data_IF_403460355763
#
_entry.id   IF_403460355763
#
_cell.length_a   1.000
_cell.length_b   1.000
_cell.length_c   1.000
_cell.angle_alpha   90.00
_cell.angle_beta   90.00
_cell.angle_gamma   90.00
#
_symmetry.space_group_name_H-M   'P 1'
#
loop_
_entity.id
_entity.type
_entity.pdbx_description
1 polymer ?
#
# COMPACT_ATOMS: atom_id res chain seq x y z
N UNK A 1 16.63 30.26 -20.70
CA UNK A 1 17.70 30.18 -21.64
C UNK A 1 18.10 29.38 -22.21
N UNK A 2 17.95 28.49 -23.76
CA UNK A 2 17.93 27.24 -24.25
C UNK A 2 19.26 26.99 -23.77
N UNK A 3 19.68 25.42 -23.43
CA UNK A 3 21.09 24.95 -23.39
C UNK A 3 22.00 25.09 -24.61
N UNK A 4 21.30 25.17 -25.58
CA UNK A 4 22.15 25.59 -26.65
C UNK A 4 22.56 27.00 -26.69
N UNK A 5 22.17 28.13 -26.77
CA UNK A 5 22.52 29.46 -26.30
C UNK A 5 23.75 29.42 -25.60
N UNK A 6 23.40 28.93 -24.18
CA UNK A 6 24.70 28.85 -22.97
C UNK A 6 25.34 28.18 -23.45
N UNK A 7 26.18 26.50 -24.77
CA UNK A 7 26.80 26.26 -25.18
C UNK A 7 27.20 26.84 -26.12
N UNK A 8 26.48 27.75 -26.74
CA UNK A 8 27.44 28.52 -27.75
C UNK A 8 28.08 29.95 -26.95
N UNK A 9 27.51 30.22 -26.30
CA UNK A 9 28.25 31.46 -25.34
C UNK A 9 29.83 30.56 -24.82
N UNK A 10 29.43 29.82 -24.36
CA UNK A 10 30.77 29.08 -23.65
C UNK A 10 32.13 28.81 -24.64
N UNK A 11 31.43 28.36 -25.71
CA UNK A 11 32.47 27.70 -26.97
C UNK A 11 32.89 28.94 -27.50
N UNK A 12 32.50 30.08 -27.99
CA UNK A 12 32.65 31.07 -28.00
C UNK A 12 33.50 31.75 -27.01
N UNK A 13 33.34 31.88 -25.92
CA UNK A 13 34.63 32.40 -24.51
C UNK A 13 35.88 31.55 -24.95
N UNK A 14 35.85 30.12 -24.54
CA UNK A 14 36.45 29.24 -24.99
C UNK A 14 37.82 29.33 -25.76
N UNK A 15 37.03 29.90 -27.31
CA UNK A 15 38.08 30.29 -28.52
C UNK A 15 38.47 31.98 -28.29
N UNK A 16 37.70 32.78 -28.08
CA UNK A 16 38.44 34.12 -27.55
C UNK A 16 39.65 33.84 -26.49
N UNK A 17 39.43 33.11 -25.75
CA UNK A 17 40.65 33.04 -24.55
C UNK A 17 41.49 32.01 -25.06
N UNK A 18 41.32 31.11 -25.99
CA UNK A 18 42.85 30.62 -26.61
C UNK A 18 43.26 31.23 -27.76
N UNK A 19 42.45 32.03 -28.34
CA UNK A 19 43.00 33.84 -28.84
C UNK A 19 44.43 34.43 -28.68
N UNK A 20 43.68 34.72 -27.20
CA UNK A 20 44.39 35.82 -26.58
C UNK A 20 45.18 35.14 -26.21
N UNK A 21 45.48 33.73 -25.12
CA UNK A 21 46.85 33.38 -24.73
C UNK A 21 47.56 32.33 -25.53
N UNK A 22 47.39 32.22 -26.57
CA UNK A 22 48.08 31.46 -27.82
C UNK A 22 48.85 29.87 -27.06
N UNK A 23 48.40 29.42 -26.64
CA UNK A 23 48.37 28.54 -26.04
C UNK A 23 49.57 27.69 -27.17
N UNK A 24 50.06 26.69 -26.43
CA UNK A 24 51.75 25.89 -27.24
C UNK A 24 52.81 27.17 -27.66
N UNK A 25 52.16 28.46 -27.87
CA UNK A 25 53.30 28.98 -29.15
C UNK A 25 52.39 29.53 -30.66
N UNK A 26 51.48 28.84 -30.84
CA UNK A 26 50.60 28.70 -31.62
C UNK A 26 50.29 29.90 -31.72
N UNK A 27 50.21 30.52 -33.51
CA UNK A 27 49.65 31.29 -33.90
C UNK A 27 48.48 32.06 -35.13
N UNK A 28 47.96 32.92 -35.03
CA UNK A 28 46.66 32.47 -36.17
C UNK A 28 45.69 31.74 -35.79
N UNK A 29 45.30 31.46 -36.90
CA UNK A 29 44.06 30.25 -37.26
C UNK A 29 44.38 28.78 -36.39
N UNK A 30 45.49 28.47 -36.14
CA UNK A 30 45.85 27.38 -35.11
C UNK A 30 45.41 27.25 -34.27
N UNK A 31 45.58 29.07 -33.14
CA UNK A 31 45.02 28.65 -32.12
C UNK A 31 43.24 28.47 -31.75
N UNK A 32 42.53 29.12 -32.80
CA UNK A 32 40.87 28.98 -33.12
C UNK A 32 40.16 27.72 -33.12
N UNK A 33 41.54 27.06 -34.04
CA UNK A 33 40.98 25.67 -34.17
C UNK A 33 41.29 24.99 -32.71
N UNK A 34 42.19 25.08 -32.05
CA UNK A 34 42.28 24.01 -30.58
C UNK A 34 41.46 24.80 -29.84
N UNK A 35 41.14 25.76 -29.63
CA UNK A 35 39.64 26.69 -29.24
C UNK A 35 38.34 25.93 -29.36
N UNK A 36 37.91 25.99 -30.52
CA UNK A 36 36.78 25.25 -31.13
C UNK A 36 37.06 23.73 -31.02
N UNK A 37 37.97 23.28 -31.12
CA UNK A 37 37.92 21.80 -31.15
C UNK A 37 38.23 20.77 -29.73
N UNK A 38 38.84 21.81 -28.33
CA UNK A 38 38.55 21.66 -27.44
C UNK A 38 37.17 21.71 -26.15
N UNK A 39 36.52 22.59 -27.03
CA UNK A 39 35.12 23.27 -27.01
C UNK A 39 33.98 22.20 -27.30
N UNK A 40 34.16 21.90 -28.64
CA UNK A 40 33.32 20.42 -28.67
C UNK A 40 33.54 19.32 -28.27
N UNK A 41 35.11 19.27 -27.90
CA UNK A 41 35.28 17.60 -27.11
C UNK A 41 34.73 18.06 -25.49
N UNK A 42 34.42 18.60 -25.16
CA UNK A 42 33.22 19.38 -23.69
C UNK A 42 31.95 19.18 -23.88
N UNK A 43 31.56 19.79 -24.79
CA UNK A 43 30.57 19.70 -25.31
C UNK A 43 29.88 18.13 -25.43
N UNK A 44 30.81 17.29 -26.45
CA UNK A 44 30.32 15.99 -26.54
C UNK A 44 30.18 15.13 -25.11
N UNK A 45 31.50 15.57 -24.18
CA UNK A 45 31.89 15.01 -23.03
C UNK A 45 30.56 15.47 -22.04
N UNK A 46 30.39 16.75 -22.16
CA UNK A 46 28.85 16.71 -21.30
C UNK A 46 27.78 15.95 -21.63
N UNK A 47 27.70 15.44 -23.23
CA UNK A 47 26.46 15.33 -23.71
C UNK A 47 26.37 13.68 -23.57
N UNK A 48 27.72 13.31 -23.55
CA UNK A 48 28.04 11.77 -22.64
C UNK A 48 27.68 11.37 -21.30
N UNK A 49 27.94 12.05 -20.68
CA UNK A 49 27.87 12.39 -19.43
C UNK A 49 26.53 12.57 -18.38
N UNK A 50 25.61 13.15 -19.63
CA UNK A 50 24.08 13.53 -19.46
C UNK A 50 23.79 12.73 -19.53
N UNK A 51 23.99 11.63 -20.75
CA UNK A 51 23.22 9.56 -21.14
C UNK A 51 24.01 8.97 -20.31
N UNK A 52 24.78 9.08 -19.30
CA UNK A 52 25.38 8.23 -17.96
C UNK A 52 24.45 8.21 -17.25
N UNK A 53 24.48 6.70 -16.42
CA UNK A 53 23.48 6.26 -16.07
C UNK A 53 24.71 6.88 -14.45
N UNK A 54 23.88 7.41 -13.24
CA UNK A 54 24.84 7.63 -11.96
C UNK A 54 25.32 6.57 -11.68
N UNK A 55 25.06 5.14 -11.79
CA UNK A 55 25.74 4.05 -11.44
C UNK A 55 27.10 3.92 -12.11
N UNK A 56 27.20 4.39 -13.51
CA UNK A 56 28.13 4.37 -14.08
C UNK A 56 29.06 5.54 -14.01
N UNK A 57 28.43 6.58 -13.43
CA UNK A 57 29.65 7.20 -13.18
C UNK A 57 30.46 7.01 -11.96
N UNK A 58 29.58 6.66 -10.41
CA UNK A 58 30.63 6.22 -9.93
C UNK A 58 31.26 5.09 -9.56
N UNK A 59 30.66 3.90 -10.10
CA UNK A 59 31.74 3.18 -10.77
C UNK A 59 33.03 3.24 -11.40
N UNK A 60 32.75 4.27 -12.16
CA UNK A 60 33.57 4.90 -13.41
C UNK A 60 34.57 5.97 -12.40
N UNK A 61 34.23 6.64 -11.57
CA UNK A 61 34.92 6.75 -10.61
C UNK A 61 36.16 6.08 -9.55
N UNK A 62 35.24 5.16 -8.67
CA UNK A 62 35.95 4.52 -8.23
C UNK A 62 37.23 4.15 -8.73
N UNK A 63 36.64 3.34 -9.77
CA UNK A 63 37.75 2.11 -10.87
C UNK A 63 38.36 3.30 -11.31
N UNK A 64 38.71 4.27 -11.49
CA UNK A 64 39.62 5.11 -12.02
C UNK A 64 40.54 5.47 -10.72
N UNK A 65 39.99 5.94 -9.49
CA UNK A 65 40.57 5.51 -8.51
C UNK A 65 41.45 4.65 -8.01
N UNK A 66 40.91 3.78 -8.06
CA UNK A 66 42.15 2.39 -7.66
C UNK A 66 42.81 2.14 -8.54
N UNK A 67 42.63 2.43 -9.80
CA UNK A 67 43.87 1.86 -11.39
C UNK A 67 44.88 3.44 -10.97
N UNK A 68 44.57 4.65 -11.09
CA UNK A 68 45.22 5.70 -10.25
C UNK A 68 46.59 5.08 -9.45
N UNK A 69 45.70 4.25 -8.15
CA UNK A 69 46.27 4.12 -7.02
C UNK A 69 47.44 2.84 -7.14
N UNK A 70 46.98 1.78 -8.22
CA UNK A 70 48.26 0.22 -8.78
C UNK A 70 48.52 1.24 -9.40
N UNK A 71 48.57 2.17 -10.31
CA UNK A 71 49.72 2.65 -11.48
C UNK A 71 50.70 3.00 -10.23
N UNK A 72 50.17 4.10 -9.52
CA UNK A 72 51.31 4.50 -8.60
C UNK A 72 52.11 3.86 -8.06
N UNK A 73 51.45 2.74 -7.31
CA UNK A 73 52.30 1.38 -6.64
C UNK A 73 53.22 0.61 -7.43
N UNK A 74 52.74 0.40 -8.92
CA UNK A 74 53.72 -0.16 -9.51
C UNK A 74 54.81 0.65 -10.08
N UNK A 75 54.31 2.11 -10.81
CA UNK A 75 55.45 3.15 -10.82
C UNK A 75 56.37 3.36 -9.63
N UNK A 76 56.29 2.89 -8.44
CA UNK A 76 56.91 3.09 -7.40
C UNK A 76 57.84 2.02 -7.46
N UNK A 77 57.49 0.61 -7.72
CA UNK A 77 58.15 -0.70 -7.85
C UNK A 77 59.10 -0.82 -8.64
N UNK A 78 58.96 -0.20 -9.75
CA UNK A 78 59.61 -0.26 -10.70
C UNK A 78 60.92 1.24 -10.71
N UNK A 79 60.43 2.25 -9.52
CA UNK A 79 61.90 3.00 -9.63
C UNK A 79 63.10 2.24 -9.36
N UNK A 80 63.20 1.47 -8.83
CA UNK A 80 64.57 0.76 -8.05
C UNK A 80 65.23 -0.26 -9.58
N UNK A 81 64.77 -0.37 -10.34
CA UNK A 81 65.02 -0.58 -11.90
C UNK A 81 66.27 0.05 -12.34
N UNK A 82 67.07 -0.67 -13.04
CA UNK A 82 68.81 0.12 -14.16
C UNK A 82 68.25 0.73 -14.98
N UNK A 83 67.12 0.92 -15.38
CA UNK A 83 66.64 1.48 -16.68
C UNK A 83 66.75 2.98 -17.17
N UNK A 84 67.11 3.55 -17.98
CA UNK A 84 67.25 4.66 -18.44
C UNK A 84 66.11 5.77 -18.11
N UNK A 85 66.36 6.92 -17.79
CA UNK A 85 65.96 8.15 -17.42
C UNK A 85 64.08 8.31 -18.28
N UNK A 86 64.45 8.37 -19.51
CA UNK A 86 63.96 8.94 -20.23
C UNK A 86 62.79 7.19 -20.36
N UNK A 87 63.53 6.61 -20.62
CA UNK A 87 62.56 5.05 -20.91
C UNK A 87 61.78 4.97 -19.70
N UNK A 88 62.34 5.23 -18.11
CA UNK A 88 61.16 5.03 -17.18
C UNK A 88 60.29 6.09 -17.06
N UNK A 89 60.78 7.22 -16.99
CA UNK A 89 59.91 7.90 -16.89
C UNK A 89 58.07 7.91 -18.17
N UNK A 90 58.64 7.81 -19.52
CA UNK A 90 57.44 7.29 -20.79
C UNK A 90 56.88 5.84 -20.17
N UNK A 91 57.56 4.58 -19.14
CA UNK A 91 56.38 3.49 -18.98
C UNK A 91 56.02 3.61 -18.28
N UNK A 92 56.14 4.71 -16.80
CA UNK A 92 55.18 5.22 -15.44
C UNK A 92 54.52 5.65 -16.16
N UNK A 93 54.50 6.83 -17.14
CA UNK A 93 53.49 7.64 -17.58
C UNK A 93 52.14 6.50 -18.44
N UNK A 94 52.98 5.20 -18.87
CA UNK A 94 52.44 4.66 -20.27
C UNK A 94 51.37 3.67 -19.18
N UNK A 95 51.87 3.64 -17.72
CA UNK A 95 51.28 2.41 -17.07
C UNK A 95 50.44 3.15 -16.33
N UNK A 96 50.28 4.54 -16.11
CA UNK A 96 49.32 5.43 -15.56
C UNK A 96 47.85 5.91 -16.20
N UNK A 97 48.39 5.89 -17.75
CA UNK A 97 47.40 6.05 -18.81
C UNK A 97 46.53 4.81 -18.82
N UNK A 98 47.28 3.85 -19.12
CA UNK A 98 46.58 2.13 -18.90
C UNK A 98 45.80 2.29 -17.87
N UNK A 99 46.14 2.12 -16.83
CA UNK A 99 45.55 1.07 -15.56
C UNK A 99 44.27 2.66 -15.43
N UNK A 100 44.38 3.60 -15.29
CA UNK A 100 43.52 4.95 -15.41
C UNK A 100 42.32 4.67 -15.99
N UNK A 101 42.50 4.07 -17.38
CA UNK A 101 41.79 3.84 -18.61
C UNK A 101 40.73 2.44 -18.32
N UNK A 102 41.55 1.58 -17.75
CA UNK A 102 40.77 0.23 -17.72
C UNK A 102 40.08 0.38 -16.60
N UNK A 103 40.79 0.77 -15.01
CA UNK A 103 39.90 1.54 -14.03
C UNK A 103 38.82 1.95 -14.63
N UNK A 104 38.64 2.92 -14.71
CA UNK A 104 37.49 3.89 -15.16
C UNK A 104 36.74 2.95 -16.56
N UNK A 105 36.87 2.31 -17.49
CA UNK A 105 36.23 1.23 -18.22
C UNK A 105 35.43 0.26 -17.15
N UNK A 106 36.34 -0.47 -16.71
CA UNK A 106 36.11 -1.61 -15.91
C UNK A 106 34.63 -0.91 -14.38
N UNK A 107 34.99 -0.36 -14.09
CA UNK A 107 34.56 1.20 -13.17
C UNK A 107 33.25 0.85 -13.85
N UNK A 108 32.83 1.36 -15.06
CA UNK A 108 31.74 2.25 -15.28
C UNK A 108 30.93 0.45 -15.63
N UNK A 109 31.45 0.00 -16.02
CA UNK A 109 30.65 -1.59 -16.79
C UNK A 109 30.08 -2.12 -15.75
N UNK A 110 31.20 -2.33 -14.34
CA UNK A 110 30.51 -3.24 -12.96
C UNK A 110 29.56 -2.26 -12.62
N UNK A 111 29.75 -0.68 -12.40
CA UNK A 111 28.93 0.18 -11.97
C UNK A 111 27.45 -0.33 -12.02
N UNK A 112 26.98 -0.69 -13.35
CA UNK A 112 25.81 -1.43 -13.88
C UNK A 112 25.52 -2.14 -12.47
N UNK A 113 26.42 -3.12 -12.18
CA UNK A 113 25.79 -4.05 -11.06
C UNK A 113 25.57 -3.81 -9.66
N UNK A 114 26.35 -2.62 -9.21
CA UNK A 114 26.18 -1.89 -8.32
C UNK A 114 24.37 -1.53 -8.04
N UNK A 115 24.03 -2.45 -6.66
CA UNK A 115 22.66 -2.24 -6.46
C UNK A 115 22.51 -1.05 -5.40
N UNK A 116 22.57 -0.25 -5.90
CA UNK A 116 22.24 1.58 -4.93
C UNK A 116 21.11 1.45 -3.83
N UNK A 117 20.22 0.55 -4.08
CA UNK A 117 18.88 0.22 -3.88
C UNK A 117 19.14 -0.46 -2.57
N UNK A 118 20.45 -1.36 -2.47
CA UNK A 118 20.55 -2.05 -1.27
C UNK A 118 21.51 -1.75 -0.31
N UNK A 119 21.94 -0.39 -0.72
CA UNK A 119 22.80 0.49 -0.12
C UNK A 119 21.46 1.61 0.44
N UNK A 120 20.64 1.02 0.57
CA UNK A 120 19.52 2.74 0.52
C UNK A 120 19.18 3.23 1.90
N UNK A 121 19.63 4.38 1.92
CA UNK A 121 19.11 5.53 3.37
C UNK A 121 20.09 6.76 2.76
N UNK A 122 21.52 7.12 2.36
CA UNK A 122 22.52 8.12 2.48
C UNK A 122 22.42 8.84 0.84
N UNK A 123 22.22 8.37 0.03
CA UNK A 123 22.68 8.47 -1.34
C UNK A 123 21.45 8.24 -2.43
N UNK A 124 19.83 7.47 -2.12
CA UNK A 124 19.17 7.32 -2.78
C UNK A 124 18.09 8.92 -2.50
N UNK A 125 18.63 9.52 -3.40
CA UNK A 125 17.51 10.91 -3.41
C UNK A 125 16.06 10.51 -4.24
N UNK A 126 15.15 10.85 -3.58
CA UNK A 126 13.73 10.29 -3.29
C UNK A 126 13.38 10.10 -4.44
N UNK A 127 13.29 8.63 -4.38
CA UNK A 127 12.06 8.20 -5.58
C UNK A 127 10.52 8.93 -5.30
N UNK A 128 10.76 9.10 -6.47
CA UNK A 128 9.42 9.97 -6.41
C UNK A 128 8.11 8.58 -6.04
N UNK A 129 7.36 8.61 -4.95
CA UNK A 129 6.49 7.19 -4.74
C UNK A 129 6.13 6.90 -5.80
N UNK A 130 6.02 5.67 -6.05
CA UNK A 130 5.74 5.02 -7.49
C UNK A 130 4.39 5.36 -7.28
N UNK A 131 3.76 5.87 -8.30
CA UNK A 131 2.24 6.75 -8.33
C UNK A 131 1.22 5.28 -8.18
N UNK A 132 0.77 4.68 -7.00
CA UNK A 132 0.40 3.78 -7.04
C UNK A 132 -1.10 3.68 -7.98
N UNK A 133 -0.96 3.06 -9.46
CA UNK A 133 -1.64 3.52 -10.17
C UNK A 133 -3.04 1.92 -9.70
N UNK A 134 -3.85 2.18 -9.82
CA UNK A 134 -5.06 1.29 -9.51
C UNK A 134 -6.34 1.35 -10.40
N UNK A 135 -6.47 0.39 -11.20
CA UNK A 135 -7.87 0.49 -12.07
C UNK A 135 -8.78 -0.39 -12.22
N UNK A 136 -10.01 0.59 -12.22
CA UNK A 136 -11.27 0.02 -11.70
C UNK A 136 -12.08 -0.65 -12.97
N UNK A 137 -12.29 -1.60 -12.35
CA UNK A 137 -13.54 -2.76 -13.48
C UNK A 137 -14.66 -2.02 -13.47
N UNK A 138 -15.72 -2.85 -14.03
CA UNK A 138 -16.84 -2.10 -14.25
C UNK A 138 -17.83 -2.67 -13.22
N UNK A 139 -17.34 -3.89 -12.98
CA UNK A 139 -18.35 -4.56 -11.56
C UNK A 139 -18.13 -4.21 -10.26
N UNK A 140 -17.12 -3.42 -10.31
CA UNK A 140 -16.49 -2.67 -8.86
C UNK A 140 -17.15 -1.75 -8.73
N UNK A 141 -17.38 -0.35 -9.92
CA UNK A 141 -18.14 0.50 -9.88
C UNK A 141 -19.64 0.45 -9.82
N UNK A 142 -20.24 -0.88 -10.63
CA UNK A 142 -21.76 -0.95 -10.28
C UNK A 142 -21.70 -1.48 -8.89
N UNK A 143 -21.29 -2.25 -8.13
CA UNK A 143 -21.53 -2.69 -6.65
C UNK A 143 -21.30 -1.23 -5.74
N UNK A 144 -20.59 -0.31 -5.75
CA UNK A 144 -20.89 1.15 -5.34
C UNK A 144 -20.07 1.19 -3.92
N UNK A 145 -19.62 -0.28 -3.16
CA UNK A 145 -18.73 0.26 -1.83
C UNK A 145 -17.58 0.43 -2.39
N UNK A 146 -16.70 0.42 -3.31
CA UNK A 146 -15.57 1.48 -3.74
C UNK A 146 -15.31 2.92 -3.13
N UNK A 147 -16.90 3.89 -3.51
CA UNK A 147 -16.96 5.62 -3.01
C UNK A 147 -16.51 5.45 -1.44
N UNK A 148 -17.39 4.42 -0.78
CA UNK A 148 -17.09 4.45 0.79
C UNK A 148 -15.74 4.32 1.14
N UNK A 149 -14.97 3.01 0.76
CA UNK A 149 -14.04 3.11 0.81
C UNK A 149 -12.38 3.88 0.69
N UNK A 150 -12.88 4.58 -0.83
CA UNK A 150 -12.15 5.93 -0.92
C UNK A 150 -12.27 6.62 -0.08
N UNK A 151 -13.72 7.21 0.42
CA UNK A 151 -13.91 7.94 1.33
C UNK A 151 -13.38 8.21 2.32
N UNK A 152 -12.94 6.85 3.33
CA UNK A 152 -12.42 6.55 4.27
C UNK A 152 -10.77 6.39 4.11
N UNK A 153 -10.28 6.63 3.08
CA UNK A 153 -8.91 7.21 2.62
C UNK A 153 -8.22 5.80 2.87
N UNK A 154 -9.13 4.71 3.04
CA UNK A 154 -8.24 3.17 3.06
C UNK A 154 -7.29 2.43 1.80
N UNK A 155 -7.92 3.48 0.53
CA UNK A 155 -7.61 3.37 -1.04
C UNK A 155 -6.84 4.54 -1.61
N UNK A 156 -5.48 4.25 -1.93
CA UNK A 156 -4.36 5.68 -1.50
C UNK A 156 -4.35 5.60 -3.08
N UNK A 157 -3.46 6.40 -4.06
CA UNK A 157 -2.81 6.75 -5.15
C UNK A 157 -3.58 7.08 -6.24
N UNK A 158 -3.40 6.83 -7.95
CA UNK A 158 -4.28 7.77 -8.21
C UNK A 158 -5.36 6.32 -9.70
N UNK A 159 -6.37 6.84 -9.18
CA UNK A 159 -7.49 5.83 -9.68
C UNK A 159 -7.57 5.68 -11.22
N UNK A 160 -7.54 4.95 -12.03
CA UNK A 160 -7.37 4.68 -13.56
C UNK A 160 -9.38 3.98 -14.16
N UNK A 161 -9.42 5.26 -14.84
CA UNK A 161 -10.93 4.88 -15.39
C UNK A 161 -10.65 4.74 -16.96
N UNK A 162 -10.39 3.88 -17.06
CA UNK A 162 -10.54 3.27 -18.97
C UNK A 162 -11.66 3.63 -19.33
N UNK A 163 -11.44 4.41 -20.90
CA UNK A 163 -12.73 4.77 -21.55
C UNK A 163 -13.95 3.15 -21.99
N UNK A 164 -13.05 2.06 -22.05
CA UNK A 164 -13.50 1.20 -22.23
C UNK A 164 -14.13 0.27 -20.88
N UNK A 165 -14.45 0.77 -20.23
CA UNK A 165 -15.20 0.46 -18.69
C UNK A 165 -16.04 1.35 -18.69
N UNK A 166 -15.76 2.82 -19.21
CA UNK A 166 -17.22 3.79 -19.15
C UNK A 166 -18.00 3.24 -20.62
N UNK A 167 -17.51 2.78 -21.37
CA UNK A 167 -18.42 2.47 -22.66
C UNK A 167 -19.11 1.07 -22.05
N UNK A 168 -18.63 0.14 -21.46
CA UNK A 168 -19.25 -0.82 -20.67
C UNK A 168 -20.74 -0.59 -19.54
N UNK A 169 -20.25 0.34 -18.70
CA UNK A 169 -21.31 1.24 -17.93
C UNK A 169 -22.42 1.58 -18.62
N UNK A 170 -21.91 2.22 -19.86
CA UNK A 170 -23.44 3.10 -20.53
C UNK A 170 -24.14 2.52 -21.37
N UNK A 171 -23.14 0.90 -22.15
CA UNK A 171 -24.00 -0.58 -22.55
C UNK A 171 -25.20 -0.58 -21.46
N UNK A 172 -24.62 -1.16 -20.61
CA UNK A 172 -25.39 -1.59 -18.86
C UNK A 172 -26.56 -0.41 -18.74
N UNK A 173 -26.13 0.69 -18.83
CA UNK A 173 -27.29 1.69 -18.24
C UNK A 173 -28.31 2.36 -19.15
N UNK A 174 -28.34 1.68 -20.90
CA UNK A 174 -28.91 1.43 -22.22
C UNK A 174 -29.38 0.42 -22.03
N UNK A 175 -29.62 -0.17 -21.49
CA UNK A 175 -30.04 -1.90 -21.54
C UNK A 175 -32.02 -1.73 -21.67
N UNK A 176 -32.31 -2.57 -22.44
CA UNK A 176 -33.50 -2.70 -22.13
C UNK A 176 -34.03 -3.65 -21.33
N UNK A 177 -33.87 -4.11 -20.19
CA UNK A 177 -33.34 -4.67 -19.13
C UNK A 177 -33.25 -3.40 -17.50
N UNK A 178 -34.63 -2.89 -17.04
CA UNK A 178 -34.74 -2.16 -15.99
C UNK A 178 -33.80 -2.05 -14.86
N UNK A 179 -33.79 -3.60 -14.55
CA UNK A 179 -32.92 -3.63 -13.58
C UNK A 179 -31.21 -3.87 -14.01
N UNK A 180 -30.36 -4.29 -15.21
CA UNK A 180 -29.09 -3.88 -15.61
C UNK A 180 -29.19 -2.26 -15.95
N UNK A 181 -30.08 -1.55 -16.62
CA UNK A 181 -30.29 -0.08 -16.25
C UNK A 181 -30.19 0.25 -15.37
N UNK A 182 -30.79 0.26 -14.14
CA UNK A 182 -30.62 0.70 -12.84
C UNK A 182 -28.81 0.55 -12.54
N UNK A 183 -28.49 -0.73 -12.37
CA UNK A 183 -26.95 -1.13 -12.17
C UNK A 183 -26.56 0.02 -12.83
N UNK A 184 -26.52 0.01 -14.35
CA UNK A 184 -25.64 0.90 -15.17
C UNK A 184 -25.01 2.37 -14.63
N UNK A 185 -26.73 2.91 -14.44
CA UNK A 185 -26.70 4.81 -13.86
C UNK A 185 -26.24 4.69 -12.76
N UNK A 186 -26.45 3.55 -11.63
CA UNK A 186 -26.34 4.17 -10.53
C UNK A 186 -24.27 4.06 -10.24
N UNK A 187 -23.61 3.13 -11.32
CA UNK A 187 -22.33 2.92 -11.55
C UNK A 187 -21.92 4.29 -12.12
N UNK A 188 -22.25 5.17 -12.89
CA UNK A 188 -22.02 6.33 -13.72
C UNK A 188 -22.35 7.64 -12.63
N UNK A 189 -23.50 7.82 -11.51
CA UNK A 189 -23.27 8.29 -10.43
C UNK A 189 -22.25 7.99 -9.83
N UNK A 190 -21.90 6.42 -9.35
CA UNK A 190 -20.73 6.41 -8.40
C UNK A 190 -19.18 7.34 -8.76
N UNK A 191 -19.18 6.79 -10.04
CA UNK A 191 -17.82 7.48 -10.50
C UNK A 191 -18.28 8.98 -10.59
N UNK A 192 -19.18 9.51 -11.20
CA UNK A 192 -19.41 11.16 -10.46
C UNK A 192 -19.02 11.37 -8.98
N UNK A 193 -19.39 10.61 -8.53
CA UNK A 193 -19.23 10.78 -6.94
C UNK A 193 -17.49 10.73 -6.44
N UNK A 194 -16.68 10.17 -6.85
CA UNK A 194 -15.40 9.97 -6.77
C UNK A 194 -14.31 10.50 -7.41
N UNK A 195 -15.01 11.15 -8.75
CA UNK A 195 -14.66 12.15 -9.42
C UNK A 195 -14.59 13.83 -8.48
N UNK A 196 -15.71 13.65 -7.77
CA UNK A 196 -15.69 14.96 -6.69
C UNK A 196 -14.97 14.95 -5.37
N UNK A 197 -14.60 14.18 -4.94
CA UNK A 197 -13.81 13.75 -3.94
C UNK A 197 -12.65 14.22 -3.83
N UNK A 198 -12.45 15.23 -2.23
CA UNK A 198 -11.25 15.68 -2.21
C UNK A 198 -10.17 14.67 -1.56
N UNK A 199 -9.03 14.45 -1.72
CA UNK A 199 -7.61 13.38 -1.71
C UNK A 199 -7.59 12.42 -2.84
N UNK A 200 -8.60 12.31 -3.81
CA UNK A 200 -8.47 11.30 -4.53
C UNK A 200 -8.28 11.75 -6.08
N UNK A 201 -7.27 11.57 -6.51
CA UNK A 201 -6.80 11.81 -8.03
C UNK A 201 -7.59 10.80 -8.77
N UNK A 202 -7.80 11.25 -9.91
CA UNK A 202 -8.52 10.24 -10.46
C UNK A 202 -8.43 10.46 -12.20
N UNK A 203 -7.85 9.51 -12.60
CA UNK A 203 -6.74 9.48 -14.32
C UNK A 203 -8.14 9.17 -15.22
N UNK A 204 -8.69 9.91 -16.37
CA UNK A 204 -8.96 8.63 -17.44
C UNK A 204 -8.36 8.70 -18.11
N UNK A 205 -8.47 6.98 -18.94
CA UNK A 205 -7.47 6.83 -20.13
C UNK A 205 -8.39 6.26 -20.98
N UNK A 206 -7.51 7.12 -22.32
CA UNK A 206 -8.18 6.45 -23.96
C UNK A 206 -7.57 5.29 -24.36
N UNK A 207 -6.41 4.58 -23.76
CA UNK A 207 -5.41 3.31 -23.98
C UNK A 207 -6.60 2.15 -24.29
N UNK A 208 -6.86 1.58 -25.68
CA UNK A 208 -7.17 0.68 -25.78
C UNK A 208 -6.64 -0.08 -26.88
N UNK A 209 -6.93 -1.49 -26.17
CA UNK A 209 -6.49 -2.99 -27.00
C UNK A 209 -7.52 -3.49 -28.31
N UNK A 210 -7.35 -3.06 -29.17
CA UNK A 210 -8.38 -3.46 -30.37
C UNK A 210 -7.99 -4.85 -31.01
N UNK A 211 -7.33 -5.39 -30.32
CA UNK A 211 -6.94 -7.23 -30.16
C UNK A 211 -7.86 -7.82 -29.78
N UNK A 212 -8.04 -7.42 -28.85
CA UNK A 212 -8.54 -8.05 -27.59
C UNK A 212 -9.56 -7.83 -27.75
N UNK A 213 -10.73 -8.53 -27.62
CA UNK A 213 -12.44 -8.51 -27.68
C UNK A 213 -12.73 -8.29 -26.68
N UNK A 214 -12.36 -9.54 -25.33
CA UNK A 214 -12.88 -9.31 -24.00
C UNK A 214 -11.91 -7.87 -23.32
N UNK A 215 -13.05 -7.22 -22.29
CA UNK A 215 -12.62 -6.45 -21.27
C UNK A 215 -11.60 -6.56 -20.51
N UNK A 216 -12.15 -7.61 -19.75
CA UNK A 216 -11.00 -8.30 -18.79
C UNK A 216 -9.64 -8.37 -19.26
N UNK A 217 -9.17 -8.72 -20.74
CA UNK A 217 -8.01 -8.61 -20.79
C UNK A 217 -7.26 -7.60 -21.16
N UNK A 218 -7.99 -6.26 -21.70
CA UNK A 218 -8.37 -4.95 -22.02
C UNK A 218 -7.38 -4.72 -20.18
N UNK A 219 -7.81 -4.83 -19.29
CA UNK A 219 -7.42 -4.65 -17.82
C UNK A 219 -6.43 -5.39 -17.60
N UNK A 220 -5.97 -6.27 -17.87
CA UNK A 220 -4.92 -6.83 -18.04
C UNK A 220 -3.75 -6.38 -18.50
N UNK A 221 -3.96 -5.80 -19.70
CA UNK A 221 -2.76 -5.40 -20.45
C UNK A 221 -2.70 -4.25 -19.90
N UNK A 222 -3.80 -3.22 -19.68
CA UNK A 222 -3.37 -1.90 -19.36
C UNK A 222 -2.56 -1.65 -17.92
N UNK A 223 -3.12 -3.00 -17.02
CA UNK A 223 -2.23 -2.84 -15.58
C UNK A 223 -0.59 -3.40 -15.73
N UNK A 224 -0.37 -4.21 -16.91
CA UNK A 224 0.73 -4.17 -16.84
C UNK A 224 1.60 -2.89 -17.38
N UNK A 225 1.04 -2.41 -18.18
CA UNK A 225 1.25 -0.91 -19.36
C UNK A 225 1.62 0.41 -18.21
N UNK A 226 0.93 0.34 -17.10
CA UNK A 226 0.77 1.41 -15.81
C UNK A 226 1.84 0.40 -14.67
N UNK A 227 2.13 -0.30 -14.61
CA UNK A 227 2.43 -1.13 -13.43
C UNK A 227 1.44 -0.58 -12.23
N UNK A 228 0.25 -1.00 -12.89
CA UNK A 228 -0.80 -0.92 -11.85
C UNK A 228 -1.81 -2.40 -11.24
N UNK A 229 -2.40 -1.95 -10.30
CA UNK A 229 -3.12 -2.57 -9.49
C UNK A 229 -4.49 -3.28 -10.32
N UNK A 230 -4.95 -4.05 -10.08
CA UNK A 230 -6.41 -4.15 -10.71
C UNK A 230 -7.45 -4.23 -9.61
N UNK A 231 -8.56 -3.10 -9.43
CA UNK A 231 -9.64 -3.40 -8.46
C UNK A 231 -10.77 -3.95 -8.84
N UNK A 232 -11.46 -5.42 -8.69
CA UNK A 232 -12.41 -5.72 -9.29
C UNK A 232 -13.13 -6.39 -8.17
N UNK A 233 -14.50 -7.32 -8.08
CA UNK A 233 -14.87 -8.09 -7.71
C UNK A 233 -15.13 -9.54 -8.20
N UNK A 234 -14.72 -9.60 -9.44
CA UNK A 234 -14.81 -10.77 -10.19
C UNK A 234 -13.78 -11.88 -9.94
N UNK A 235 -14.26 -12.83 -8.95
CA UNK A 235 -13.02 -14.12 -8.70
C UNK A 235 -12.33 -14.62 -9.85
N UNK A 236 -13.14 -14.16 -10.94
CA UNK A 236 -12.31 -15.26 -12.61
C UNK A 236 -11.11 -13.95 -12.93
N UNK A 237 -11.61 -13.00 -12.99
CA UNK A 237 -10.34 -12.00 -13.32
C UNK A 237 -9.47 -11.74 -12.30
N UNK A 238 -9.70 -11.79 -11.26
CA UNK A 238 -8.90 -11.92 -9.65
C UNK A 238 -7.67 -13.30 -10.56
N UNK A 239 -8.25 -14.57 -10.98
CA UNK A 239 -7.73 -15.68 -10.38
C UNK A 239 -6.42 -15.44 -12.29
N UNK A 240 -6.65 -14.59 -13.28
CA UNK A 240 -6.49 -14.61 -14.80
C UNK A 240 -5.24 -14.00 -14.12
N UNK A 241 -5.48 -12.52 -13.69
CA UNK A 241 -4.73 -11.54 -13.39
C UNK A 241 -3.61 -11.69 -12.79
N UNK A 242 -3.88 -12.62 -11.74
CA UNK A 242 -2.77 -13.28 -11.11
C UNK A 242 -1.83 -13.94 -11.44
N UNK A 243 -2.11 -14.87 -12.33
CA UNK A 243 -1.37 -16.06 -13.46
C UNK A 243 -0.31 -14.77 -14.40
N UNK A 244 -0.88 -13.73 -14.79
CA UNK A 244 -0.17 -12.91 -15.82
C UNK A 244 0.50 -12.02 -14.79
N UNK A 245 0.85 -11.88 -13.83
CA UNK A 245 1.63 -11.34 -12.99
C UNK A 245 1.27 -10.05 -12.21
N UNK A 246 -0.17 -9.95 -11.94
CA UNK A 246 -1.13 -8.56 -11.89
C UNK A 246 -1.28 -8.44 -10.67
N UNK A 247 -1.26 -7.85 -9.68
CA UNK A 247 -2.08 -7.76 -8.41
C UNK A 247 -3.24 -7.08 -8.20
N UNK A 248 -4.45 -7.83 -7.91
CA UNK A 248 -5.48 -7.38 -7.67
C UNK A 248 -5.93 -7.00 -6.14
N UNK A 249 -6.95 -5.92 -6.37
CA UNK A 249 -7.64 -5.71 -4.86
C UNK A 249 -8.93 -6.14 -5.31
N UNK A 250 -9.09 -6.99 -4.53
CA UNK A 250 -10.99 -7.50 -4.59
C UNK A 250 -11.43 -7.03 -3.29
N UNK A 251 -12.96 -6.49 -3.58
CA UNK A 251 -13.47 -5.67 -2.27
C UNK A 251 -14.46 -6.75 -1.82
N UNK A 252 -14.59 -8.02 -2.42
CA UNK A 252 -15.16 -9.13 -1.96
C UNK A 252 -14.30 -9.50 -0.85
N UNK A 253 -12.98 -10.08 -1.18
CA UNK A 253 -11.80 -10.38 0.25
C UNK A 253 -11.52 -8.96 0.90
N UNK A 254 -11.38 -7.34 0.54
CA UNK A 254 -11.89 -7.14 2.00
C UNK A 254 -12.56 -6.83 2.52
N UNK A 255 -14.13 -7.32 2.29
CA UNK A 255 -14.95 -7.35 3.44
C UNK A 255 -15.08 -8.31 4.15
N UNK A 256 -15.18 -9.34 3.60
CA UNK A 256 -14.28 -10.92 4.17
C UNK A 256 -13.19 -10.47 4.91
N UNK A 257 -12.27 -10.17 4.89
CA UNK A 257 -11.51 -9.97 5.76
C UNK A 257 -11.34 -8.64 7.32
N UNK A 258 -12.43 -7.84 6.77
CA UNK A 258 -13.12 -7.41 8.34
C UNK A 258 -14.26 -7.67 8.56
N UNK A 259 -14.73 -8.92 8.81
CA UNK A 259 -15.67 -9.13 9.52
C UNK A 259 -14.93 -9.52 10.82
N UNK A 260 -15.67 -9.19 12.05
CA UNK A 260 -15.44 -9.69 13.29
C UNK A 260 -14.67 -11.24 13.77
N UNK A 261 -13.47 -11.26 14.29
CA UNK A 261 -13.08 -12.43 14.18
C UNK A 261 -13.13 -12.49 16.22
N UNK A 262 -14.70 -13.87 16.79
CA UNK A 262 -14.50 -14.13 17.67
C UNK A 262 -13.31 -14.87 18.23
N UNK A 263 -13.17 -14.64 19.73
CA UNK A 263 -11.46 -15.44 19.99
C UNK A 263 -12.83 -16.18 21.77
N UNK A 264 -11.81 -17.32 21.52
CA UNK A 264 -12.52 -17.97 22.91
C UNK A 264 -12.10 -17.12 24.22
N UNK A 265 -13.22 -16.72 24.85
CA UNK A 265 -13.16 -15.88 26.06
C UNK A 265 -13.73 -14.94 26.14
N UNK A 266 -14.34 -14.58 24.45
CA UNK A 266 -14.96 -12.96 24.21
C UNK A 266 -16.75 -13.46 24.60
N UNK A 267 -17.76 -12.25 24.97
CA UNK A 267 -18.79 -12.83 25.00
C UNK A 267 -19.34 -12.33 23.55
N UNK A 268 -20.63 -12.89 23.18
CA UNK A 268 -21.15 -11.92 22.01
C UNK A 268 -22.84 -12.68 22.24
N UNK A 269 -23.73 -11.69 21.77
CA UNK A 269 -25.23 -11.89 21.66
C UNK A 269 -25.25 -12.84 20.86
N UNK A 270 -26.52 -13.48 21.00
CA UNK A 270 -26.82 -14.17 20.11
C UNK A 270 -28.58 -14.75 20.38
N UNK A 271 -29.13 -14.82 19.15
CA UNK A 271 -30.71 -15.03 19.01
C UNK A 271 -30.56 -16.82 18.61
N UNK A 272 -31.49 -17.27 19.95
CA UNK A 272 -31.22 -18.77 19.79
C UNK A 272 -32.69 -18.98 18.76
N UNK A 273 -32.39 -20.06 18.14
CA UNK A 273 -33.18 -19.72 16.80
C UNK A 273 -34.08 -21.14 16.97
N UNK A 274 -33.18 -22.59 17.29
CA UNK A 274 -33.55 -24.02 17.10
C UNK A 274 -33.03 -24.30 18.34
N UNK A 275 -32.90 -25.78 18.12
CA UNK A 275 -32.91 -26.51 19.47
C UNK A 275 -30.87 -27.38 18.55
N UNK A 276 -30.16 -27.32 19.59
CA UNK A 276 -29.39 -28.13 19.35
C UNK A 276 -29.18 -29.60 18.62
N UNK A 277 -27.97 -30.35 18.36
CA UNK A 277 -27.78 -31.47 18.23
C UNK A 277 -28.06 -32.53 20.02
N UNK A 278 -27.26 -31.93 20.86
CA UNK A 278 -26.77 -32.46 21.84
C UNK A 278 -27.65 -31.50 22.95
N UNK A 279 -28.06 -31.92 23.97
CA UNK A 279 -28.96 -31.78 24.99
C UNK A 279 -28.88 -30.42 25.79
N UNK A 280 -29.67 -29.98 25.74
CA UNK A 280 -29.77 -28.26 26.31
C UNK A 280 -28.98 -27.19 24.97
N UNK A 281 -28.43 -27.71 24.09
CA UNK A 281 -27.68 -26.98 23.10
C UNK A 281 -28.98 -26.12 22.32
N UNK A 282 -28.45 -24.83 22.10
CA UNK A 282 -29.41 -23.64 21.22
C UNK A 282 -28.64 -23.48 20.13
N UNK A 283 -29.02 -23.24 19.04
CA UNK A 283 -28.06 -22.77 17.55
C UNK A 283 -29.00 -21.82 17.44
N UNK A 284 -27.96 -20.69 16.60
CA UNK A 284 -28.13 -19.26 16.19
C UNK A 284 -27.37 -18.98 14.89
N UNK A 285 -27.51 -18.26 14.10
CA UNK A 285 -26.83 -17.52 12.78
C UNK A 285 -26.39 -16.10 13.76
N UNK A 286 -24.83 -15.96 13.10
CA UNK A 286 -24.89 -14.56 13.05
C UNK A 286 -25.09 -13.46 11.76
N UNK A 287 -24.95 -12.74 11.64
CA UNK A 287 -25.41 -11.87 10.70
C UNK A 287 -24.77 -12.36 8.96
N UNK A 288 -23.49 -13.16 9.50
CA UNK A 288 -22.82 -13.32 8.42
C UNK A 288 -22.89 -14.96 7.83
N UNK A 289 -23.68 -15.34 8.20
CA UNK A 289 -24.32 -17.14 8.25
C UNK A 289 -23.40 -18.28 9.09
N UNK A 290 -22.45 -17.56 10.04
CA UNK A 290 -21.25 -18.05 10.94
C UNK A 290 -22.36 -18.82 12.17
N UNK A 291 -22.93 -20.35 11.86
CA UNK A 291 -23.55 -21.14 12.99
C UNK A 291 -22.92 -21.36 14.18
N UNK A 292 -23.79 -20.55 15.62
CA UNK A 292 -23.27 -20.52 16.48
C UNK A 292 -23.63 -21.92 17.46
N UNK A 293 -23.28 -22.45 18.30
CA UNK A 293 -23.64 -23.72 18.63
C UNK A 293 -24.09 -23.17 20.27
N UNK A 294 -25.03 -22.92 21.24
CA UNK A 294 -24.55 -22.54 22.76
C UNK A 294 -25.06 -23.42 23.40
N UNK A 295 -24.26 -23.75 24.27
CA UNK A 295 -24.13 -25.10 25.28
C UNK A 295 -24.99 -24.54 26.15
N UNK A 296 -25.96 -25.14 27.08
CA UNK A 296 -27.36 -24.60 27.97
C UNK A 296 -28.40 -23.35 27.31
N UNK A 297 -28.71 -23.50 26.17
CA UNK A 297 -29.47 -22.21 25.46
C UNK A 297 -30.49 -22.84 25.49
N UNK A 298 -30.86 -23.90 25.11
CA UNK A 298 -32.46 -24.89 25.05
C UNK A 298 -33.44 -24.17 25.74
N UNK A 299 -33.74 -23.59 26.89
CA UNK A 299 -34.75 -22.85 27.65
C UNK A 299 -34.67 -21.49 26.86
N UNK A 300 -34.10 -21.15 25.94
CA UNK A 300 -33.53 -19.52 25.62
C UNK A 300 -33.93 -19.71 24.29
N UNK A 301 -34.37 -20.56 23.56
CA UNK A 301 -34.94 -20.84 22.13
C UNK A 301 -36.06 -19.48 21.85
N UNK A 302 -35.74 -18.26 21.08
CA UNK A 302 -36.87 -17.18 20.72
C UNK A 302 -36.28 -16.33 21.45
N UNK A 303 -35.02 -16.24 21.95
CA UNK A 303 -34.63 -14.94 22.95
C UNK A 303 -33.16 -14.68 22.59
N UNK A 304 -33.16 -13.86 22.60
CA UNK A 304 -31.41 -13.20 22.78
C UNK A 304 -30.52 -13.60 23.99
N UNK A 305 -29.55 -13.97 23.40
CA UNK A 305 -28.80 -13.94 25.44
C UNK A 305 -27.39 -13.55 24.76
N UNK A 306 -26.97 -12.96 25.91
CA UNK A 306 -24.90 -13.43 25.70
C UNK A 306 -24.53 -14.32 26.22
N UNK A 307 -23.70 -14.56 25.17
CA UNK A 307 -22.91 -16.35 25.69
C UNK A 307 -21.39 -15.89 25.21
N UNK A 308 -20.70 -16.64 26.41
CA UNK A 308 -19.50 -16.62 26.19
C UNK A 308 -18.68 -17.77 25.30
N UNK A 309 -17.84 -17.37 24.11
CA UNK A 309 -17.61 -17.83 23.77
C UNK A 309 -16.73 -19.07 24.16
N UNK A 310 -16.69 -20.16 23.48
CA UNK A 310 -15.81 -21.38 24.13
C UNK A 310 -14.31 -21.96 23.49
N UNK A 311 -15.10 -22.14 21.76
CA UNK A 311 -13.91 -22.67 20.90
C UNK A 311 -14.98 -22.32 19.05
N UNK A 312 -13.70 -22.25 18.51
CA UNK A 312 -14.05 -21.48 16.81
C UNK A 312 -13.47 -22.95 16.25
N UNK A 313 -14.28 -23.60 15.44
CA UNK A 313 -13.85 -24.34 14.94
C UNK A 313 -14.13 -23.95 13.21
N UNK A 314 -13.32 -24.70 12.34
CA UNK A 314 -13.44 -24.56 10.99
C UNK A 314 -13.80 -25.58 10.01
N UNK A 315 -14.88 -25.60 9.97
CA UNK A 315 -15.59 -27.26 9.04
C UNK A 315 -15.60 -26.38 7.71
N UNK A 316 -15.68 -27.98 6.84
CA UNK A 316 -15.99 -27.71 5.45
C UNK A 316 -16.63 -26.73 4.94
N UNK A 317 -18.13 -26.64 5.77
CA UNK A 317 -19.04 -25.56 5.42
C UNK A 317 -19.37 -24.83 5.99
N UNK A 318 -17.57 -24.47 6.61
CA UNK A 318 -17.90 -22.77 7.31
C UNK A 318 -16.89 -23.09 8.28
N UNK A 319 -16.95 -21.77 8.78
CA UNK A 319 -16.43 -21.47 10.38
C UNK A 319 -17.82 -21.83 11.71
N UNK A 320 -17.51 -22.70 12.69
CA UNK A 320 -18.91 -22.42 13.57
C UNK A 320 -18.41 -22.33 14.69
N UNK A 321 -18.90 -21.72 15.46
CA UNK A 321 -18.52 -21.20 17.04
C UNK A 321 -19.29 -21.57 17.94
N UNK A 322 -18.57 -22.13 19.19
CA UNK A 322 -19.33 -23.12 20.19
C UNK A 322 -19.58 -21.80 21.32
N UNK A 323 -20.05 -21.83 21.84
CA UNK A 323 -20.71 -20.89 23.43
C UNK A 323 -21.51 -21.36 24.61
N UNK A 324 -21.00 -20.96 25.31
CA UNK A 324 -21.88 -21.50 26.47
C UNK A 324 -22.79 -20.15 27.02
N UNK A 325 -23.85 -20.57 27.30
CA UNK A 325 -24.84 -19.17 28.14
C UNK A 325 -24.53 -19.71 29.56
N UNK A 326 -24.36 -18.77 30.57
CA UNK A 326 -24.24 -18.73 31.74
C UNK A 326 -25.76 -17.61 32.47
N UNK A 327 -26.45 -18.26 32.81
CA UNK A 327 -27.86 -17.46 33.91
C UNK A 327 -26.69 -16.86 34.62
N UNK A 328 -26.78 -15.78 34.48
CA UNK A 328 -26.55 -14.50 35.47
C UNK A 328 -27.37 -14.83 36.64
N UNK A 329 -27.08 -15.61 37.89
CA UNK A 329 -27.48 -15.61 39.02
C UNK A 329 -27.93 -14.59 39.93
N UNK A 330 -28.53 -14.00 39.55
CA UNK A 330 -29.34 -12.87 40.57
C UNK A 330 -28.77 -12.74 41.58
N UNK A 331 -27.82 -12.14 42.23
CA UNK A 331 -27.59 -12.06 43.58
C UNK A 331 -28.90 -11.84 44.33
N UNK A 332 -29.19 -13.22 45.44
CA UNK A 332 -30.40 -12.71 45.98
C UNK A 332 -30.17 -12.05 47.27
N UNK A 333 -30.46 -11.24 47.40
CA UNK A 333 -31.00 -10.28 47.94
C UNK A 333 -30.76 -10.97 49.74
N UNK A 334 -29.60 -10.52 50.23
CA UNK A 334 -29.60 -10.97 51.91
C UNK A 334 -30.56 -10.40 52.27
N UNK A 335 -31.24 -10.94 53.13
CA UNK A 335 -32.19 -11.00 54.07
C UNK A 335 -31.74 -10.68 55.23
N UNK A 336 -31.28 -9.87 56.25
CA UNK A 336 -30.84 -9.99 57.05
C UNK A 336 -31.63 -10.54 58.04
N UNK A 337 -30.96 -11.18 59.02
CA UNK A 337 -31.83 -12.14 60.20
C UNK A 337 -32.32 -11.36 61.18
N UNK A 338 -33.88 -12.06 61.23
CA UNK A 338 -34.69 -11.75 62.10
C UNK A 338 -34.23 -11.56 63.68
N UNK A 339 -33.82 -10.41 64.01
CA UNK A 339 -33.57 -10.30 65.51
C UNK A 339 -34.43 -11.03 66.88
N UNK A 340 -34.05 -12.02 67.46
CA UNK A 340 -34.61 -12.76 68.21
C UNK A 340 -35.38 -11.51 69.50
N UNK A 341 -36.78 -11.86 69.67
CA UNK A 341 -37.14 -10.64 70.83
C UNK A 341 -36.84 -11.84 72.23
N UNK A 342 -36.26 -10.71 73.09
CA UNK A 342 -35.99 -11.07 74.65
C UNK A 342 -36.99 -10.46 75.16
N UNK A 343 -37.49 -11.28 76.42
CA UNK A 343 -38.63 -10.94 77.28
C UNK A 343 -38.26 -9.50 78.22
N UNK A 344 -39.58 -8.92 77.62
CA UNK A 344 -39.15 -7.43 78.72
C UNK A 344 -39.73 -8.10 79.72
N UNK A 345 -39.02 -7.36 80.99
CA UNK A 345 -39.37 -7.58 82.36
C UNK A 345 -40.72 -6.61 82.99
N UNK A 346 -41.19 -7.51 84.08
CA UNK A 346 -42.66 -7.43 84.55
C UNK A 346 -42.40 -6.33 85.83
N UNK A 347 -42.21 -4.72 85.58
CA UNK A 347 -42.60 -3.95 86.29
C UNK A 347 -44.12 -3.44 86.54
N UNK A 348 -44.59 -4.02 87.51
CA UNK A 348 -45.66 -3.29 87.99
C UNK A 348 -45.90 -1.85 88.71
N UNK A 349 -46.73 -1.27 88.35
CA UNK A 349 -47.72 -0.19 89.60
C UNK A 349 -48.37 0.90 88.67
N UNK A 350 -49.70 1.60 88.90
CA UNK A 350 -50.85 1.10 89.39
C UNK A 350 -51.75 2.09 88.62
N UNK A 351 -53.03 1.52 88.03
CA UNK A 351 -54.44 2.65 87.68
C UNK A 351 -54.52 3.60 88.02
N UNK A 352 -55.21 4.79 88.02
CA UNK A 352 -56.52 4.71 87.59
C UNK A 352 -56.79 5.46 86.28
N UNK A 353 -58.04 5.79 86.16
CA UNK A 353 -59.82 5.40 86.13
C UNK A 353 -60.50 5.97 85.03
N UNK A 354 -61.27 5.77 84.73
CA UNK A 354 -62.08 6.14 83.64
C UNK A 354 -62.62 7.14 83.22
N UNK A 355 -62.87 7.25 81.98
CA UNK A 355 -63.42 8.08 81.38
C UNK A 355 -64.50 8.15 79.87
N UNK A 356 -65.13 7.80 80.11
CA UNK A 356 -66.56 7.10 78.80
C UNK A 356 -66.42 8.86 77.58
N UNK A 357 -66.76 8.52 76.74
CA UNK A 357 -67.83 8.44 75.78
C UNK A 357 -67.59 8.99 74.32
N UNK A 358 -69.07 8.16 73.74
CA UNK A 358 -68.84 8.44 72.30
C UNK A 358 -68.24 8.27 70.85
N UNK A 359 -68.31 7.39 70.27
CA UNK A 359 -69.89 7.44 69.17
C UNK A 359 -69.32 8.90 68.00
N UNK A 360 -69.04 8.20 66.60
CA UNK A 360 -69.84 8.79 65.06
C UNK A 360 -69.04 8.11 64.70
N UNK A 361 -70.23 7.08 63.61
CA UNK A 361 -70.04 7.05 62.02
C UNK A 361 -69.79 7.94 60.94
N UNK A 362 -69.39 7.91 60.39
CA UNK A 362 -70.04 8.42 58.37
C UNK A 362 -69.21 7.81 57.59
N UNK A 363 -69.73 7.24 56.92
CA UNK A 363 -69.93 6.84 55.59
C UNK A 363 -68.53 6.83 54.76
#
# INVERSE_FOLDING_TARGET
>A
MDIVVVRGIFALVLTLTAYYIQPFGLTGIYTVLVGLGSAMGIIYFEHRLKRATLKRLIGAAFGSIMGIIGAVLISDMLTDTVFETNSLSFIKLFILFLMTYVGLVVGANKGDLLNLSALGGVFGGERPAKKAYKILDTSVVIDGRIADICETGFLDGILVIPHFVLRELQQVADSADTLKRNRGRRGLDILQRIQKMAGITVQFVENDFPQLREVDMKLIELAKEFDAKIVTNDFNLNKVAQLRGVEVLNINELANALKPVYLPGETMKVFILKEGKEFNQGIAYLDDGTMVVVDNARKMIGKTVESSVTSVLQTTAGKMIFGRYEEKRSEVAHHPPREERQPERNDREPRPERQATHTEVSH
#
